data_IF_705470193666
#
_entry.id   IF_705470193666
#
_cell.length_a   1.000
_cell.length_b   1.000
_cell.length_c   1.000
_cell.angle_alpha   90.00
_cell.angle_beta   90.00
_cell.angle_gamma   90.00
#
_symmetry.space_group_name_H-M   'P 1'
#
loop_
_entity.id
_entity.type
_entity.pdbx_description
1 polymer ?
#
# COMPACT_ATOMS: atom_id res chain seq x y z
N UNK A 1 3.74 -9.20 11.92
CA UNK A 1 2.82 -9.52 10.53
C UNK A 1 3.76 -9.12 9.57
N UNK A 2 3.38 -9.38 8.06
CA UNK A 2 3.92 -9.34 7.14
C UNK A 2 2.80 -8.88 5.67
N UNK A 3 2.89 -7.07 5.78
CA UNK A 3 2.31 -7.56 4.35
C UNK A 3 2.59 -7.33 3.22
N UNK A 4 2.45 -8.15 1.92
CA UNK A 4 3.01 -8.77 1.11
C UNK A 4 2.45 -7.37 -0.05
N UNK A 5 3.45 -6.26 -0.17
CA UNK A 5 3.58 -5.31 -1.81
C UNK A 5 4.70 -5.19 -2.12
N UNK A 6 4.95 -6.27 -3.67
CA UNK A 6 6.08 -6.29 -3.87
C UNK A 6 6.47 -4.93 -4.79
N UNK A 7 7.62 -4.40 -4.49
CA UNK A 7 8.26 -3.29 -5.62
C UNK A 7 8.13 -4.22 -7.36
N UNK A 8 7.50 -4.06 -8.11
CA UNK A 8 7.63 -4.09 -9.21
C UNK A 8 8.13 -3.37 -10.33
N UNK A 9 9.28 -4.16 -10.87
CA UNK A 9 9.98 -3.42 -11.58
C UNK A 9 9.48 -4.25 -13.36
N UNK A 10 9.82 -2.91 -13.65
CA UNK A 10 9.28 -3.12 -15.33
C UNK A 10 10.33 -2.73 -16.42
N UNK A 11 10.97 -3.96 -17.10
CA UNK A 11 12.07 -3.98 -17.73
C UNK A 11 12.47 -4.87 -18.80
N UNK A 12 11.98 -4.69 -19.91
CA UNK A 12 12.29 -5.25 -21.41
C UNK A 12 13.75 -6.53 -21.00
N UNK A 13 14.44 -6.31 -20.57
CA UNK A 13 15.43 -7.01 -20.63
C UNK A 13 15.75 -7.78 -18.94
N UNK A 14 14.90 -7.90 -18.31
CA UNK A 14 14.13 -8.49 -17.04
C UNK A 14 14.86 -10.11 -17.08
N UNK A 15 14.70 -10.54 -18.52
CA UNK A 15 15.06 -11.96 -18.26
C UNK A 15 15.91 -11.94 -19.73
N UNK A 16 16.86 -11.10 -19.81
CA UNK A 16 18.06 -11.22 -20.70
C UNK A 16 19.40 -11.23 -20.41
N UNK A 17 19.97 -12.24 -20.44
CA UNK A 17 21.67 -12.12 -20.49
C UNK A 17 22.64 -11.36 -20.63
N UNK A 18 21.90 -10.19 -20.97
CA UNK A 18 22.95 -8.74 -21.58
C UNK A 18 23.07 -8.14 -20.28
N UNK A 19 24.42 -7.21 -20.28
CA UNK A 19 23.98 -6.14 -19.21
C UNK A 19 23.78 -4.93 -18.69
N UNK A 20 22.19 -4.83 -19.31
CA UNK A 20 21.01 -4.16 -18.71
C UNK A 20 20.10 -5.08 -17.94
N UNK A 21 20.14 -6.22 -18.42
CA UNK A 21 19.01 -7.20 -17.98
C UNK A 21 20.09 -7.46 -16.52
N UNK A 22 21.76 -8.33 -16.51
CA UNK A 22 22.21 -8.47 -15.27
C UNK A 22 21.78 -7.07 -14.22
N UNK A 23 21.98 -5.31 -14.71
CA UNK A 23 21.94 -4.55 -13.63
C UNK A 23 21.04 -4.55 -12.72
N UNK A 24 19.51 -4.79 -13.76
CA UNK A 24 18.61 -4.39 -13.31
C UNK A 24 18.42 -5.89 -12.23
N UNK A 25 18.27 -6.78 -12.68
CA UNK A 25 18.31 -7.99 -11.76
C UNK A 25 19.28 -8.30 -10.40
N UNK A 26 20.43 -7.79 -10.30
CA UNK A 26 21.63 -6.86 -9.48
C UNK A 26 20.92 -6.60 -8.52
N UNK A 27 19.80 -5.30 -8.81
CA UNK A 27 19.00 -4.36 -8.35
C UNK A 27 17.53 -4.88 -7.41
N UNK A 28 17.14 -6.10 -8.02
CA UNK A 28 16.04 -6.59 -7.61
C UNK A 28 16.66 -7.98 -5.98
N UNK A 29 17.68 -8.30 -6.35
CA UNK A 29 17.98 -9.16 -5.37
C UNK A 29 18.69 -8.50 -4.60
N UNK A 30 19.27 -7.09 -4.38
CA UNK A 30 19.05 -6.41 -3.52
C UNK A 30 17.91 -5.83 -2.48
N UNK A 31 16.88 -5.51 -3.30
CA UNK A 31 15.77 -5.09 -2.67
C UNK A 31 15.26 -6.36 -2.16
N UNK A 32 15.11 -7.45 -2.21
CA UNK A 32 15.05 -8.66 -1.48
C UNK A 32 15.59 -9.02 -0.30
N UNK A 33 17.08 -8.62 -0.56
CA UNK A 33 17.54 -8.26 0.68
C UNK A 33 17.31 -7.82 1.56
N UNK A 34 16.98 -6.31 1.03
CA UNK A 34 16.71 -5.43 2.24
C UNK A 34 15.08 -5.75 2.77
N UNK A 35 14.45 -7.16 2.51
CA UNK A 35 13.54 -7.70 3.07
C UNK A 35 11.88 -7.22 2.48
N UNK A 36 12.09 -6.83 1.01
CA UNK A 36 11.11 -6.36 0.06
C UNK A 36 10.45 -7.58 -1.04
N UNK A 37 9.36 -8.23 -1.28
CA UNK A 37 9.27 -8.50 -2.45
C UNK A 37 9.64 -7.98 -3.81
N UNK A 38 10.51 -8.38 -4.51
CA UNK A 38 10.08 -7.99 -6.40
C UNK A 38 9.22 -8.75 -7.00
N UNK A 39 8.98 -8.11 -7.71
CA UNK A 39 8.11 -8.40 -9.54
C UNK A 39 8.66 -8.15 -10.45
N UNK A 40 9.26 -8.61 -10.78
CA UNK A 40 9.77 -8.02 -12.61
C UNK A 40 8.99 -8.61 -13.82
N UNK A 41 8.71 -8.23 -14.53
CA UNK A 41 7.52 -7.74 -15.88
C UNK A 41 8.73 -7.03 -17.11
N UNK A 42 8.46 -7.93 -18.14
CA UNK A 42 8.85 -7.54 -19.32
C UNK A 42 8.63 -6.92 -20.47
N UNK A 43 6.84 -6.37 -19.86
CA UNK A 43 6.80 -5.38 -21.17
C UNK A 43 5.20 -4.98 -20.42
N UNK A 44 5.11 -3.19 -21.48
CA UNK A 44 4.49 -2.19 -21.16
C UNK A 44 3.39 -2.46 -22.14
N UNK A 45 3.05 -3.93 -22.65
CA UNK A 45 2.16 -4.41 -23.83
C UNK A 45 0.50 -4.27 -23.81
N UNK A 46 0.26 -4.09 -22.19
CA UNK A 46 -1.44 -4.35 -22.20
C UNK A 46 -1.11 -3.01 -20.93
N UNK A 47 -1.21 -2.45 -20.93
CA UNK A 47 -1.36 -1.01 -19.34
C UNK A 47 -2.39 -1.19 -18.50
N UNK A 48 -3.46 -1.88 -19.07
CA UNK A 48 -5.02 -1.40 -18.19
C UNK A 48 -5.03 -3.00 -17.49
N UNK A 49 -4.28 -3.98 -18.09
CA UNK A 49 -4.08 -5.17 -17.30
C UNK A 49 -3.36 -5.45 -16.21
N UNK A 50 -1.86 -4.99 -16.64
CA UNK A 50 -0.71 -4.22 -15.49
C UNK A 50 -1.70 -2.90 -14.47
N UNK A 51 -2.46 -2.08 -14.92
CA UNK A 51 -2.55 -1.09 -13.93
C UNK A 51 -4.13 -1.65 -13.02
N UNK A 52 -4.73 -2.92 -13.56
CA UNK A 52 -5.53 -3.73 -12.15
C UNK A 52 -4.83 -4.52 -11.82
N UNK A 53 -2.92 -4.86 -11.58
CA UNK A 53 -2.69 -5.60 -10.37
C UNK A 53 -2.08 -4.45 -9.62
N UNK A 54 -2.19 -2.90 -9.67
CA UNK A 54 -1.72 -2.07 -8.81
C UNK A 54 -2.24 -2.09 -7.15
N UNK A 55 -2.95 -2.49 -7.35
CA UNK A 55 -3.53 -2.56 -5.59
C UNK A 55 -2.56 -3.68 -4.91
N UNK A 56 -1.41 -3.94 -5.54
CA UNK A 56 -0.72 -5.42 -4.39
C UNK A 56 0.42 -4.36 -5.01
N UNK A 57 1.30 -3.24 -5.72
CA UNK A 57 2.39 -2.73 -5.87
C UNK A 57 2.67 -1.43 -4.49
N UNK A 58 3.72 -1.60 -4.24
CA UNK A 58 4.82 -0.26 -2.65
C UNK A 58 5.30 0.53 -3.89
N UNK A 59 5.57 0.34 -4.98
CA UNK A 59 6.46 1.07 -5.96
C UNK A 59 7.01 0.51 -7.55
N UNK A 60 7.08 1.72 -8.38
CA UNK A 60 7.31 0.98 -9.84
C UNK A 60 8.98 1.27 -10.09
N UNK A 61 9.53 0.72 -10.49
CA UNK A 61 10.89 0.90 -11.21
C UNK A 61 10.77 0.12 -12.43
N UNK A 62 10.63 1.52 -13.49
CA UNK A 62 10.43 1.77 -14.83
C UNK A 62 12.21 1.53 -15.45
N UNK A 63 12.33 0.90 -16.52
CA UNK A 63 13.58 0.92 -17.10
C UNK A 63 13.02 1.68 -18.48
N UNK A 64 14.09 2.49 -19.26
CA UNK A 64 14.37 3.22 -20.19
C UNK A 64 15.54 2.82 -20.66
N UNK A 65 15.97 2.32 -21.94
CA UNK A 65 16.96 2.33 -22.65
C UNK A 65 17.73 3.29 -23.38
N UNK A 66 18.96 3.79 -23.43
CA UNK A 66 19.14 4.70 -24.11
C UNK A 66 19.09 4.91 -25.37
N UNK A 67 19.05 3.42 -26.18
CA UNK A 67 18.59 3.64 -27.32
C UNK A 67 17.52 3.78 -27.82
N UNK A 68 16.34 3.54 -27.02
CA UNK A 68 15.13 4.52 -27.32
C UNK A 68 14.80 5.96 -27.55
N UNK A 69 15.95 6.45 -26.62
CA UNK A 69 15.93 7.86 -26.23
C UNK A 69 17.14 8.68 -27.29
N UNK A 70 18.11 7.65 -28.24
CA UNK A 70 19.36 8.08 -28.56
C UNK A 70 19.18 7.60 -30.13
N UNK A 71 17.78 7.05 -30.77
CA UNK A 71 17.54 6.53 -31.63
C UNK A 71 17.17 7.54 -32.99
N UNK A 72 15.94 7.44 -33.53
CA UNK A 72 15.50 8.78 -34.62
C UNK A 72 14.59 9.53 -33.40
N UNK A 73 13.84 10.64 -33.52
CA UNK A 73 12.92 11.46 -33.59
C UNK A 73 11.88 10.92 -32.96
N UNK A 74 11.14 9.64 -34.12
CA UNK A 74 10.32 9.01 -34.08
C UNK A 74 10.21 7.88 -32.69
N UNK A 75 11.31 7.53 -32.62
CA UNK A 75 11.95 6.44 -31.69
C UNK A 75 11.51 6.95 -30.44
N UNK A 76 12.38 7.82 -30.15
CA UNK A 76 11.99 8.87 -28.44
C UNK A 76 10.54 9.24 -28.66
N UNK A 77 9.94 9.94 -29.37
CA UNK A 77 8.61 10.07 -29.11
C UNK A 77 8.06 8.89 -28.80
N UNK A 78 7.98 7.85 -29.39
CA UNK A 78 7.19 6.58 -29.01
C UNK A 78 7.27 5.61 -27.66
N UNK A 79 8.80 5.87 -27.05
CA UNK A 79 8.89 5.52 -25.90
C UNK A 79 8.25 6.58 -25.08
N UNK A 80 8.24 7.95 -24.90
CA UNK A 80 7.92 8.96 -23.92
C UNK A 80 6.65 8.90 -24.32
N UNK A 81 5.84 8.90 -25.31
CA UNK A 81 4.26 8.09 -25.20
C UNK A 81 3.92 7.08 -24.95
N UNK A 82 5.03 5.83 -24.25
CA UNK A 82 4.55 5.14 -23.74
C UNK A 82 4.94 5.36 -22.55
N UNK A 83 5.72 5.64 -21.75
CA UNK A 83 5.89 5.73 -20.37
C UNK A 83 4.95 7.14 -19.65
N UNK A 84 4.45 8.05 -20.61
CA UNK A 84 3.74 8.95 -20.40
C UNK A 84 2.02 8.47 -20.14
N UNK A 85 1.84 7.45 -21.09
CA UNK A 85 0.71 6.80 -20.48
C UNK A 85 0.36 6.08 -19.73
N UNK A 86 1.77 5.24 -19.07
CA UNK A 86 1.34 4.94 -18.21
C UNK A 86 1.59 4.98 -16.45
N UNK A 87 2.66 6.48 -16.81
CA UNK A 87 2.65 7.93 -15.66
C UNK A 87 1.00 7.90 -15.53
N UNK A 88 0.34 8.46 -15.83
CA UNK A 88 -1.08 8.50 -16.30
C UNK A 88 -1.85 7.88 -16.10
N UNK A 89 -1.71 6.36 -16.12
CA UNK A 89 -2.74 5.81 -15.87
C UNK A 89 -2.40 5.20 -13.99
N UNK A 90 -1.06 4.72 -13.87
CA UNK A 90 -0.80 5.24 -12.69
C UNK A 90 -1.37 5.85 -11.43
N UNK A 91 -1.01 7.46 -12.29
CA UNK A 91 -1.50 9.19 -11.30
C UNK A 91 -2.83 8.84 -10.97
N UNK A 92 -3.75 7.91 -12.18
CA UNK A 92 -5.28 8.39 -12.27
C UNK A 92 -6.17 7.46 -11.38
N UNK A 93 -5.82 6.35 -10.71
CA UNK A 93 -5.61 5.41 -9.99
C UNK A 93 -4.94 5.55 -8.29
N UNK A 94 -3.61 5.98 -8.46
CA UNK A 94 -2.83 6.45 -7.05
C UNK A 94 -2.47 7.40 -7.48
N UNK A 95 -2.66 8.35 -6.88
CA UNK A 95 -1.27 9.90 -6.49
C UNK A 95 -0.08 9.28 -6.18
N UNK A 96 0.17 8.68 -4.80
CA UNK A 96 1.41 8.72 -3.92
C UNK A 96 1.91 7.70 -4.35
N UNK A 97 1.81 6.71 -5.35
CA UNK A 97 2.80 5.14 -5.50
C UNK A 97 3.99 5.60 -5.82
N UNK A 98 5.39 5.45 -5.11
CA UNK A 98 6.43 5.56 -5.74
C UNK A 98 6.86 5.31 -7.27
N UNK A 99 7.16 6.04 -8.33
CA UNK A 99 7.43 5.80 -9.58
C UNK A 99 9.33 6.11 -9.79
N UNK A 100 10.02 4.93 -10.09
CA UNK A 100 11.38 5.64 -10.08
C UNK A 100 11.89 4.96 -11.62
N UNK A 101 12.50 5.95 -12.24
CA UNK A 101 13.25 5.71 -13.68
C UNK A 101 14.57 5.16 -13.43
N UNK A 102 14.96 4.00 -14.45
CA UNK A 102 15.96 3.54 -14.59
C UNK A 102 16.36 3.75 -15.52
N UNK A 103 17.95 3.99 -15.80
CA UNK A 103 18.32 4.54 -16.90
C UNK A 103 19.40 4.86 -16.78
N UNK A 104 20.15 5.14 -17.81
CA UNK A 104 21.67 5.87 -18.17
C UNK A 104 21.80 7.35 -17.84
N UNK A 105 23.06 7.74 -17.98
CA UNK A 105 23.00 8.93 -17.40
C UNK A 105 23.02 9.98 -18.31
N UNK A 106 22.70 9.94 -19.63
CA UNK A 106 21.82 10.53 -20.39
C UNK A 106 20.29 10.76 -20.95
N UNK A 107 19.94 9.56 -20.45
CA UNK A 107 18.03 9.77 -20.55
C UNK A 107 17.52 10.63 -19.84
N UNK A 108 17.78 11.16 -18.40
CA UNK A 108 17.09 12.24 -17.30
C UNK A 108 16.85 13.32 -18.54
N UNK A 109 17.84 13.94 -19.42
CA UNK A 109 18.04 15.01 -20.17
C UNK A 109 16.43 15.19 -21.72
N UNK A 110 16.24 13.84 -21.41
CA UNK A 110 15.60 13.61 -22.80
C UNK A 110 14.20 13.69 -22.07
N UNK A 111 13.92 13.84 -20.92
CA UNK A 111 12.35 13.20 -19.72
C UNK A 111 11.87 14.72 -20.06
N UNK A 112 10.62 14.69 -20.61
CA UNK A 112 9.84 16.26 -20.13
C UNK A 112 9.56 16.55 -19.27
N UNK A 113 9.22 17.49 -18.71
CA UNK A 113 8.78 17.68 -17.22
C UNK A 113 7.91 17.58 -16.91
N UNK A 114 6.82 17.39 -17.32
CA UNK A 114 5.51 17.06 -16.97
C UNK A 114 5.68 15.42 -16.90
N UNK A 115 6.58 14.68 -17.19
CA UNK A 115 6.78 13.38 -16.19
C UNK A 115 7.55 13.35 -15.27
N UNK A 116 8.59 14.31 -15.41
CA UNK A 116 9.61 14.23 -14.59
C UNK A 116 8.89 14.51 -12.71
N UNK A 117 7.97 15.42 -13.54
CA UNK A 117 7.32 15.78 -12.01
C UNK A 117 6.47 14.73 -10.87
N UNK A 118 6.21 13.84 -11.99
CA UNK A 118 5.59 12.79 -11.45
C UNK A 118 6.21 11.56 -10.92
N UNK A 119 7.64 11.40 -11.46
CA UNK A 119 8.87 10.67 -10.98
C UNK A 119 9.10 11.07 -9.84
N UNK A 120 9.13 10.15 -8.68
CA UNK A 120 9.87 9.83 -7.35
C UNK A 120 11.38 10.23 -7.32
N UNK A 121 12.20 9.33 -8.30
CA UNK A 121 13.71 9.42 -8.24
C UNK A 121 14.05 8.80 -9.40
N UNK A 122 15.57 9.21 -10.36
CA UNK A 122 15.75 8.26 -11.22
C UNK A 122 16.70 7.95 -10.92
N UNK A 123 17.22 6.60 -11.22
CA UNK A 123 18.46 5.80 -10.91
C UNK A 123 19.18 5.78 -12.10
N UNK A 124 20.65 5.65 -12.28
CA UNK A 124 21.63 5.54 -12.70
C UNK A 124 22.17 4.51 -12.98
N UNK A 125 22.11 3.69 -13.51
CA UNK A 125 22.75 2.22 -13.67
C UNK A 125 23.90 1.85 -13.36
N UNK A 126 25.07 2.90 -13.98
CA UNK A 126 26.48 3.07 -13.93
C UNK A 126 27.06 3.59 -12.88
N UNK A 127 26.45 4.42 -12.00
CA UNK A 127 27.03 5.40 -10.96
C UNK A 127 26.47 5.28 -9.87
N UNK A 128 25.02 4.46 -9.71
CA UNK A 128 25.29 4.14 -8.16
C UNK A 128 25.11 2.66 -7.43
N UNK A 129 24.97 2.15 -6.25
CA UNK A 129 25.21 1.01 -5.99
C UNK A 129 23.62 0.15 -5.75
N UNK A 130 23.46 -1.03 -6.40
CA UNK A 130 22.27 -2.04 -5.89
C UNK A 130 22.13 -1.47 -4.69
N UNK A 131 22.58 -1.38 -3.61
CA UNK A 131 22.43 -1.50 -2.66
C UNK A 131 22.03 -0.15 -1.58
N UNK A 132 22.37 1.04 -2.16
CA UNK A 132 22.26 2.15 -1.74
C UNK A 132 20.63 2.04 -2.43
N UNK A 133 20.43 1.88 -3.63
CA UNK A 133 19.33 1.70 -4.69
C UNK A 133 17.88 1.24 -3.53
N UNK A 134 18.34 0.00 -3.45
CA UNK A 134 17.33 -1.02 -2.81
C UNK A 134 17.10 -0.30 -1.32
N UNK A 135 17.78 0.36 -0.20
CA UNK A 135 17.86 1.39 1.03
C UNK A 135 16.61 2.27 0.16
N UNK A 136 17.14 3.19 -0.73
CA UNK A 136 16.23 4.37 -1.11
C UNK A 136 14.72 4.16 -1.52
N UNK A 137 14.75 3.00 -2.62
CA UNK A 137 13.37 2.46 -3.11
C UNK A 137 12.58 1.87 -2.18
N UNK A 138 13.07 1.23 -0.90
CA UNK A 138 12.64 0.75 0.34
C UNK A 138 12.38 1.30 1.11
N UNK A 139 13.05 2.32 1.44
CA UNK A 139 12.26 3.24 2.43
C UNK A 139 11.31 4.73 1.49
N UNK A 140 10.93 4.38 0.19
CA UNK A 140 9.81 4.89 -0.16
C UNK A 140 8.36 4.17 -0.59
N UNK A 141 8.61 3.15 -0.92
CA UNK A 141 7.74 1.96 -0.67
C UNK A 141 7.26 2.34 0.63
N UNK A 142 8.24 2.05 1.90
CA UNK A 142 8.08 1.20 2.99
C UNK A 142 7.21 2.75 3.33
N UNK A 143 7.22 4.16 3.59
CA UNK A 143 6.68 5.65 3.94
C UNK A 143 5.23 5.59 3.00
N UNK A 144 5.37 5.62 1.73
CA UNK A 144 3.71 4.96 0.98
C UNK A 144 3.11 4.16 2.20
N UNK A 145 3.41 3.03 1.83
CA UNK A 145 2.41 2.00 2.89
C UNK A 145 2.30 2.24 4.22
N UNK A 146 3.57 3.33 4.99
CA UNK A 146 2.30 3.77 6.08
C UNK A 146 1.66 4.82 5.61
N UNK A 147 1.33 5.66 4.73
CA UNK A 147 0.48 6.34 4.40
C UNK A 147 -0.88 6.06 4.08
N UNK A 148 -0.51 5.23 3.61
CA UNK A 148 -1.91 4.22 3.74
C UNK A 148 -2.63 3.80 4.49
N UNK A 149 -2.26 3.52 5.30
CA UNK A 149 -3.05 3.09 6.87
C UNK A 149 -3.48 4.34 7.88
N UNK A 150 -4.92 3.73 7.72
CA UNK A 150 -5.88 4.26 8.81
C UNK A 150 -5.35 4.59 10.45
N UNK A 151 -5.48 5.32 11.00
CA UNK A 151 -4.87 5.09 11.77
C UNK A 151 -5.57 3.81 13.36
N UNK A 152 -7.06 3.32 12.97
CA UNK A 152 -6.93 2.53 14.03
C UNK A 152 -6.37 1.10 13.42
N UNK A 153 -6.37 1.06 11.99
CA UNK A 153 -5.80 -0.29 11.56
C UNK A 153 -4.82 -0.31 11.80
N UNK A 154 -3.59 1.01 11.48
CA UNK A 154 -2.20 1.14 12.26
C UNK A 154 -2.20 0.31 13.82
N UNK A 155 -2.96 0.98 14.39
CA UNK A 155 -2.71 1.06 16.00
C UNK A 155 -2.97 -0.64 16.25
N UNK A 156 -4.37 -1.03 15.40
CA UNK A 156 -4.65 -2.73 15.52
C UNK A 156 -3.53 -3.86 15.14
N UNK A 157 -3.02 -3.52 14.03
CA UNK A 157 -1.86 -3.90 12.94
C UNK A 157 -0.73 -3.96 14.63
N UNK A 158 -0.12 -2.55 14.92
CA UNK A 158 0.76 -3.00 15.92
C UNK A 158 0.22 -3.85 17.29
N UNK A 159 -0.66 -3.31 17.75
CA UNK A 159 -1.69 -4.62 19.19
C UNK A 159 -1.97 -5.84 18.66
N UNK A 160 -1.65 -6.10 17.34
CA UNK A 160 -2.26 -7.68 16.79
C UNK A 160 -0.22 -8.13 16.80
N UNK A 161 0.48 -7.04 16.27
CA UNK A 161 2.05 -7.70 16.14
C UNK A 161 2.88 -8.14 17.56
N UNK A 162 2.79 -7.48 18.72
CA UNK A 162 3.34 -7.11 19.40
C UNK A 162 3.30 -8.47 20.67
N UNK A 163 2.05 -9.81 20.19
CA UNK A 163 2.14 -10.62 21.41
C UNK A 163 1.82 -10.55 22.23
N UNK A 164 1.33 -9.92 23.08
CA UNK A 164 0.90 -9.50 23.88
C UNK A 164 -0.19 -10.39 24.64
N UNK A 165 0.12 -11.03 25.60
CA UNK A 165 -1.07 -11.76 26.37
C UNK A 165 -2.08 -10.81 27.38
N UNK A 166 -3.00 -10.86 26.93
CA UNK A 166 -3.89 -10.16 27.66
C UNK A 166 -4.49 -11.07 29.14
N UNK A 167 -5.09 -10.17 30.12
CA UNK A 167 -6.02 -10.89 31.13
C UNK A 167 -7.28 -10.54 31.06
N UNK A 168 -7.57 -9.91 30.59
CA UNK A 168 -9.00 -9.39 30.23
C UNK A 168 -9.88 -10.28 28.88
N UNK A 169 -11.33 -9.16 28.31
CA UNK A 169 -11.93 -9.92 27.81
C UNK A 169 -11.34 -9.58 26.27
N UNK A 170 -11.29 -10.47 25.25
CA UNK A 170 -12.46 -11.54 24.99
C UNK A 170 -11.59 -12.74 25.78
N UNK A 171 -12.30 -13.95 26.29
CA UNK A 171 -11.37 -14.87 27.07
C UNK A 171 -11.27 -15.76 26.11
N UNK A 172 -11.23 -15.80 24.70
CA UNK A 172 -10.20 -16.59 24.05
C UNK A 172 -8.90 -16.16 23.94
N UNK A 173 -8.46 -14.90 24.04
CA UNK A 173 -7.11 -14.60 24.21
C UNK A 173 -6.40 -14.32 23.30
N UNK A 174 -6.52 -14.00 22.20
CA UNK A 174 -6.22 -13.90 20.58
C UNK A 174 -6.52 -15.36 19.74
N UNK A 175 -7.04 -16.22 20.72
CA UNK A 175 -7.47 -17.40 19.66
C UNK A 175 -6.85 -18.76 20.55
N UNK A 176 -6.40 -18.05 21.76
CA UNK A 176 -5.37 -19.79 22.86
C UNK A 176 -6.81 -20.21 22.65
N UNK A 177 -7.90 -20.06 23.57
CA UNK A 177 -9.01 -20.66 23.98
C UNK A 177 -9.48 -21.87 22.75
N UNK A 178 -9.32 -21.93 21.32
CA UNK A 178 -9.71 -22.35 20.40
C UNK A 178 -8.79 -23.67 20.06
N UNK A 179 -7.80 -23.40 20.62
CA UNK A 179 -6.85 -24.51 20.44
C UNK A 179 -7.04 -25.55 20.87
N UNK A 180 -7.89 -26.05 22.47
CA UNK A 180 -7.90 -26.53 23.64
C UNK A 180 -9.59 -27.40 23.33
N UNK A 181 -9.87 -27.58 21.92
CA UNK A 181 -10.59 -28.38 21.20
C UNK A 181 -10.32 -28.60 19.47
N UNK A 182 -10.83 -29.95 19.78
CA UNK A 182 -10.59 -30.37 17.69
C UNK A 182 -11.27 -28.95 17.08
N UNK A 183 -12.65 -29.29 17.65
CA UNK A 183 -13.89 -27.71 16.94
C UNK A 183 -12.86 -27.01 16.56
N UNK A 184 -12.50 -26.06 18.07
CA UNK A 184 -11.90 -25.04 18.13
C UNK A 184 -10.26 -25.13 17.17
N UNK A 185 -9.15 -25.70 17.10
CA UNK A 185 -8.47 -26.29 15.78
C UNK A 185 -9.05 -25.80 14.64
N UNK A 186 -10.10 -26.27 14.62
CA UNK A 186 -10.54 -26.50 12.86
C UNK A 186 -11.34 -24.53 12.59
N UNK A 187 -11.94 -23.99 13.62
CA UNK A 187 -12.19 -23.13 13.87
C UNK A 187 -11.03 -21.85 13.79
N UNK A 188 -10.09 -21.98 14.26
CA UNK A 188 -9.00 -21.44 14.50
C UNK A 188 -7.96 -21.47 13.29
N UNK A 189 -8.09 -22.69 12.89
CA UNK A 189 -7.83 -22.54 11.08
C UNK A 189 -7.76 -21.92 10.10
N UNK A 190 -9.33 -22.18 10.29
CA UNK A 190 -10.95 -21.57 9.46
C UNK A 190 -10.56 -20.00 9.26
N UNK A 191 -10.66 -19.87 10.50
CA UNK A 191 -10.55 -17.86 10.51
C UNK A 191 -9.18 -17.02 10.32
N UNK A 192 -7.87 -18.11 11.26
CA UNK A 192 -6.71 -17.43 11.17
C UNK A 192 -6.43 -16.77 12.65
N UNK A 193 -5.11 -16.67 12.84
CA UNK A 193 -4.60 -16.05 14.42
C UNK A 193 -4.88 -14.75 14.39
N UNK A 194 -4.54 -13.71 12.86
CA UNK A 194 -4.47 -12.72 13.48
C UNK A 194 -5.94 -12.00 13.08
N UNK A 195 -7.30 -12.37 12.72
CA UNK A 195 -8.30 -12.26 13.06
C UNK A 195 -8.94 -11.75 14.59
N UNK A 196 -8.65 -13.69 15.28
CA UNK A 196 -8.37 -13.52 16.18
C UNK A 196 -7.79 -12.18 17.39
N UNK A 197 -6.62 -12.19 17.09
CA UNK A 197 -5.84 -11.20 17.88
C UNK A 197 -6.20 -9.67 17.44
N UNK A 198 -6.94 -9.65 16.31
CA UNK A 198 -7.42 -8.05 16.60
C UNK A 198 -9.07 -7.87 17.07
N UNK A 199 -9.73 -9.29 17.50
CA UNK A 199 -11.08 -9.40 18.68
C UNK A 199 -10.44 -9.09 19.88
N UNK A 200 -10.63 -7.88 20.41
CA UNK A 200 -10.37 -6.93 21.47
C UNK A 200 -11.31 -6.39 21.79
N UNK A 201 -11.14 -6.01 23.03
CA UNK A 201 -12.28 -5.32 24.04
C UNK A 201 -11.39 -4.06 24.38
N UNK A 202 -12.84 -3.04 24.85
CA UNK A 202 -12.31 -1.66 25.38
C UNK A 202 -11.35 -1.80 26.88
N UNK A 203 -10.42 -3.19 27.27
CA UNK A 203 -9.52 -2.38 28.12
C UNK A 203 -8.28 -2.79 27.35
N UNK A 204 -8.17 -2.66 26.07
CA UNK A 204 -6.95 -2.23 25.35
C UNK A 204 -6.54 -0.58 25.05
N UNK A 205 -6.64 -0.04 26.04
CA UNK A 205 -6.10 1.34 26.15
C UNK A 205 -5.62 2.42 24.96
N UNK A 206 -4.40 2.01 24.25
CA UNK A 206 -4.04 2.35 23.13
C UNK A 206 -4.81 2.29 22.10
N UNK A 207 -5.75 1.47 21.79
CA UNK A 207 -6.94 1.20 20.73
C UNK A 207 -8.05 2.43 20.73
N UNK A 208 -7.82 3.28 21.59
CA UNK A 208 -8.81 3.94 22.29
C UNK A 208 -10.80 3.94 22.24
N UNK A 209 -11.38 4.25 22.70
CA UNK A 209 -12.95 3.93 22.71
C UNK A 209 -13.83 4.17 21.87
N UNK A 210 -14.73 3.39 21.55
CA UNK A 210 -15.60 3.60 19.86
C UNK A 210 -16.48 4.34 20.86
N UNK A 211 -17.16 4.13 22.15
CA UNK A 211 -18.44 4.62 22.48
C UNK A 211 -18.04 6.58 22.98
N UNK A 212 -16.63 6.24 24.09
CA UNK A 212 -16.21 7.70 23.88
C UNK A 212 -15.36 8.42 23.00
N UNK A 213 -15.51 8.08 21.67
CA UNK A 213 -14.75 8.80 20.49
C UNK A 213 -13.44 9.12 20.84
N UNK A 214 -12.66 8.49 21.44
CA UNK A 214 -10.89 8.63 21.79
C UNK A 214 -9.92 7.50 21.08
N UNK A 215 -8.49 8.12 21.13
CA UNK A 215 -7.97 7.50 20.38
C UNK A 215 -7.51 7.48 18.96
N UNK A 216 -6.77 6.20 18.64
CA UNK A 216 -7.21 5.75 17.26
C UNK A 216 -8.17 5.78 16.80
N UNK A 217 -9.32 5.12 17.15
CA UNK A 217 -10.98 5.32 16.86
C UNK A 217 -11.48 6.90 16.54
N UNK A 218 -11.59 7.87 17.33
CA UNK A 218 -12.00 9.31 17.21
C UNK A 218 -11.02 9.54 16.31
N UNK A 219 -9.37 9.35 16.11
CA UNK A 219 -8.84 9.74 15.12
C UNK A 219 -8.96 9.44 13.27
N UNK A 220 -9.85 8.06 13.44
CA UNK A 220 -10.30 7.78 12.33
C UNK A 220 -11.46 7.88 11.65
N UNK A 221 -12.44 8.51 13.02
CA UNK A 221 -13.55 8.84 12.72
C UNK A 221 -13.40 10.70 12.35
N UNK A 222 -12.66 11.32 12.25
CA UNK A 222 -12.22 12.58 12.20
C UNK A 222 -11.57 12.65 10.81
N UNK A 223 -10.73 11.32 10.64
CA UNK A 223 -10.07 11.30 9.14
C UNK A 223 -11.28 10.76 7.99
N UNK A 224 -12.28 10.04 8.66
CA UNK A 224 -13.16 9.85 7.46
C UNK A 224 -14.08 11.03 7.52
N UNK A 225 -14.55 11.71 8.63
CA UNK A 225 -15.49 12.69 8.20
C UNK A 225 -14.81 13.94 6.99
N UNK A 226 -13.27 13.65 7.11
CA UNK A 226 -12.75 14.72 5.87
C UNK A 226 -12.59 14.26 4.94
N UNK A 227 -12.77 12.70 4.52
CA UNK A 227 -12.89 12.06 3.41
C UNK A 227 -14.13 12.33 3.02
N UNK A 228 -15.19 11.98 3.57
CA UNK A 228 -16.85 12.17 3.49
C UNK A 228 -17.14 13.12 3.49
N UNK A 229 -16.19 14.75 3.60
CA UNK A 229 -16.57 16.17 3.15
C UNK A 229 -18.17 16.36 4.32
N UNK A 230 -18.23 15.85 5.50
CA UNK A 230 -18.93 15.76 6.83
C UNK A 230 -18.09 17.13 7.83
N UNK A 231 -19.08 17.62 8.48
CA UNK A 231 -18.62 18.30 10.11
C UNK A 231 -18.12 17.14 10.97
N UNK A 232 -18.95 16.05 11.07
CA UNK A 232 -18.71 14.79 12.18
C UNK A 232 -19.18 13.42 11.46
N UNK A 233 -18.70 12.43 11.82
CA UNK A 233 -18.64 11.15 11.72
C UNK A 233 -18.67 10.03 12.62
N UNK A 234 -19.38 8.92 12.66
CA UNK A 234 -19.71 8.32 13.66
C UNK A 234 -19.85 7.11 13.35
N UNK A 235 -18.91 6.24 13.86
CA UNK A 235 -18.51 4.15 13.45
C UNK A 235 -19.78 4.00 13.75
N UNK A 236 -20.42 2.86 13.01
CA UNK A 236 -21.92 2.46 14.02
C UNK A 236 -21.74 0.23 13.20
N UNK A 237 -21.26 -0.14 14.29
CA UNK A 237 -21.00 -1.80 14.04
C UNK A 237 -22.34 -2.35 13.81
N UNK A 238 -23.56 -2.24 13.84
CA UNK A 238 -24.60 -2.40 13.50
C UNK A 238 -25.94 -1.72 11.82
N UNK A 239 -24.88 -1.69 11.42
CA UNK A 239 -25.35 -1.06 9.86
C UNK A 239 -26.17 0.17 10.18
N UNK A 240 -26.71 0.49 8.64
CA UNK A 240 -27.19 2.19 8.64
C UNK A 240 -29.11 1.70 9.45
N UNK A 241 -29.43 0.77 9.57
CA UNK A 241 -30.57 0.63 10.36
C UNK A 241 -30.54 0.45 11.40
N UNK A 242 -29.52 0.45 12.50
CA UNK A 242 -29.26 1.16 13.80
C UNK A 242 -28.78 2.98 13.67
N UNK A 243 -28.18 3.16 12.79
CA UNK A 243 -27.38 4.43 12.54
C UNK A 243 -28.62 5.62 12.21
N UNK A 244 -29.82 4.68 11.33
CA UNK A 244 -31.05 5.60 11.32
C UNK A 244 -32.12 6.14 12.75
N UNK A 245 -31.97 4.87 13.74
CA UNK A 245 -32.42 4.80 14.76
C UNK A 245 -31.97 5.90 15.67
N UNK A 246 -30.46 5.91 15.73
CA UNK A 246 -29.45 6.90 16.26
C UNK A 246 -29.75 8.24 16.14
N UNK A 247 -30.13 8.60 14.65
CA UNK A 247 -30.74 9.91 14.63
C UNK A 247 -32.04 10.42 14.67
N UNK A 248 -33.03 9.51 14.39
CA UNK A 248 -34.31 9.51 14.91
C UNK A 248 -34.52 9.78 16.26
N UNK A 249 -33.70 9.19 16.96
CA UNK A 249 -33.58 9.46 18.96
C UNK A 249 -33.39 10.25 19.30
N UNK A 250 -31.96 10.68 18.25
CA UNK A 250 -31.72 12.09 19.19
C UNK A 250 -32.29 13.35 17.94
N UNK A 251 -32.97 13.30 17.65
CA UNK A 251 -34.04 14.33 16.83
C UNK A 251 -35.73 14.40 16.65
N UNK A 252 -36.02 13.50 17.39
CA UNK A 252 -37.21 13.26 17.45
C UNK A 252 -38.24 12.75 18.93
N UNK A 253 -38.60 13.69 18.99
CA UNK A 253 -39.42 13.87 20.72
C UNK A 253 -40.84 12.97 20.19
N UNK A 254 -41.51 12.65 21.19
CA UNK A 254 -43.07 12.13 21.29
C UNK A 254 -43.89 13.42 21.39
N UNK A 255 -44.72 13.24 20.15
CA UNK A 255 -45.87 14.20 19.58
C UNK A 255 -45.27 15.22 18.55
N UNK A 256 -44.07 14.96 17.79
CA UNK A 256 -43.12 15.76 16.86
C UNK A 256 -43.85 15.01 15.38
N UNK A 257 -44.22 16.69 14.34
CA UNK A 257 -44.35 16.18 13.39
C UNK A 257 -43.10 16.21 12.18
N UNK A 258 -43.12 14.73 11.80
CA UNK A 258 -42.01 14.69 10.97
C UNK A 258 -41.69 14.25 9.53
#
# INVERSE_FOLDING_TARGET
>A
MRFRFPVVIIDEDFRSENASGLGIRTLADAIEKEGMEVLGVTNYGDLTSFAQQQARASAFVLSIDDEELAGSDEDTGKALQKLRAFVEEVRFRNAEIPIFLHGETRTARHIPNDILRELNGFIHMLEDTPEFLARYIGREARAYLESLVPPFFRALTHYAADGSYSWHCPGHSGGVAFLKSPIGQMFHQFFGENLLRADVCNAVDELGQLLDHTGPVGASERNAARIFNCDHLFFVTNGTSSSNKMVWHATVAPGDIV
#
